data_IF_569201098860
#
_entry.id   IF_569201098860
#
_cell.length_a   1.000
_cell.length_b   1.000
_cell.length_c   1.000
_cell.angle_alpha   90.00
_cell.angle_beta   90.00
_cell.angle_gamma   90.00
#
_symmetry.space_group_name_H-M   'P 1'
#
loop_
_entity.id
_entity.type
_entity.pdbx_description
1 polymer ?
#
# COMPACT_ATOMS: atom_id res chain seq x y z
N UNK A 1 -62.33 22.32 33.31
CA UNK A 1 -61.59 22.58 32.46
C UNK A 1 -60.25 21.66 32.47
N UNK A 2 -60.65 20.67 32.20
CA UNK A 2 -59.14 19.27 32.16
C UNK A 2 -58.44 19.55 31.15
N UNK A 3 -56.98 20.01 31.44
CA UNK A 3 -56.11 20.09 30.66
C UNK A 3 -55.24 18.62 30.28
N UNK A 4 -55.46 18.25 28.93
CA UNK A 4 -54.89 16.75 28.99
C UNK A 4 -53.41 17.52 27.94
N UNK A 5 -51.81 17.21 28.96
CA UNK A 5 -50.58 16.92 28.78
C UNK A 5 -50.61 15.59 27.86
N UNK A 6 -50.47 16.10 26.13
CA UNK A 6 -49.95 15.13 25.37
C UNK A 6 -48.33 14.93 25.68
N UNK A 7 -47.85 13.96 26.20
CA UNK A 7 -46.34 13.79 26.31
C UNK A 7 -45.68 12.69 24.84
N UNK A 8 -45.41 13.49 24.12
CA UNK A 8 -44.50 13.30 22.91
C UNK A 8 -43.34 12.34 23.20
N UNK A 9 -43.55 10.89 23.13
CA UNK A 9 -42.38 10.10 22.96
C UNK A 9 -41.58 10.03 22.20
N UNK A 10 -40.51 10.42 21.86
CA UNK A 10 -39.60 10.86 21.01
C UNK A 10 -38.93 9.40 20.72
N UNK A 11 -39.46 8.13 20.05
CA UNK A 11 -38.47 7.09 19.92
C UNK A 11 -37.48 7.52 18.69
N UNK A 12 -35.99 7.63 19.48
CA UNK A 12 -35.09 7.15 18.76
C UNK A 12 -34.79 6.30 18.01
N UNK A 13 -35.01 6.49 16.55
CA UNK A 13 -34.50 5.31 16.07
C UNK A 13 -32.73 5.10 15.97
N UNK A 14 -32.53 3.68 16.11
CA UNK A 14 -30.78 3.46 15.82
C UNK A 14 -30.55 3.93 14.22
N UNK A 15 -29.80 4.64 14.05
CA UNK A 15 -29.28 5.20 12.48
C UNK A 15 -28.28 3.91 12.70
N UNK A 16 -28.90 3.22 11.33
CA UNK A 16 -27.72 1.97 11.33
C UNK A 16 -26.84 2.82 10.17
N UNK A 17 -25.57 2.70 11.07
CA UNK A 17 -24.05 3.36 10.66
C UNK A 17 -24.21 2.72 8.95
N UNK A 18 -24.31 3.41 7.43
CA UNK A 18 -23.70 2.89 6.24
C UNK A 18 -22.76 1.51 6.49
N UNK A 19 -23.01 0.38 5.79
CA UNK A 19 -22.01 -0.22 6.15
C UNK A 19 -21.00 0.28 4.65
N UNK A 20 -19.36 0.24 5.63
CA UNK A 20 -18.16 0.96 4.61
C UNK A 20 -17.98 0.12 3.34
N UNK A 21 -18.11 0.74 2.32
CA UNK A 21 -17.71 -0.24 1.48
C UNK A 21 -16.74 -0.95 1.33
N UNK A 22 -16.78 -1.95 0.59
CA UNK A 22 -16.41 -3.27 1.10
C UNK A 22 -15.14 -3.70 0.42
N UNK A 23 -14.94 -2.70 -0.32
CA UNK A 23 -13.26 -2.61 -1.21
C UNK A 23 -12.20 -1.92 -0.09
N UNK A 24 -13.11 -1.30 0.92
CA UNK A 24 -12.39 -0.31 1.97
C UNK A 24 -11.85 -1.05 2.65
N UNK A 25 -12.63 -1.83 3.47
CA UNK A 25 -12.19 -3.14 4.53
C UNK A 25 -10.74 -3.79 3.79
N UNK A 26 -10.81 -4.73 2.90
CA UNK A 26 -9.85 -5.24 1.88
C UNK A 26 -8.18 -4.58 2.08
N UNK A 27 -8.55 -3.37 1.41
CA UNK A 27 -7.20 -2.36 1.30
C UNK A 27 -7.00 -1.86 2.56
N UNK A 28 -7.27 -1.83 4.19
CA UNK A 28 -6.53 -1.85 5.45
C UNK A 28 -6.16 -3.09 5.92
N UNK A 29 -6.92 -4.17 5.63
CA UNK A 29 -6.38 -5.47 5.88
C UNK A 29 -4.86 -5.82 5.07
N UNK A 30 -5.12 -5.48 3.58
CA UNK A 30 -3.69 -5.56 3.05
C UNK A 30 -2.37 -4.60 3.36
N UNK A 31 -2.71 -3.22 3.66
CA UNK A 31 -2.31 -2.51 3.51
C UNK A 31 -1.34 -3.03 4.96
N UNK A 32 -2.07 -3.36 6.47
CA UNK A 32 -1.57 -3.86 7.34
C UNK A 32 -0.49 -4.28 7.47
N UNK A 33 -1.00 -5.69 6.20
CA UNK A 33 0.15 -6.69 6.63
C UNK A 33 1.11 -6.05 5.53
N UNK A 34 1.22 -5.86 4.87
CA UNK A 34 2.61 -4.93 4.05
C UNK A 34 3.67 -4.03 4.99
N UNK A 35 3.00 -3.76 6.52
CA UNK A 35 4.00 -3.11 7.18
C UNK A 35 4.75 -3.59 7.79
N UNK A 36 4.51 -5.21 7.75
CA UNK A 36 5.89 -6.43 8.36
C UNK A 36 6.38 -6.56 7.38
N UNK A 37 6.68 -6.64 5.75
CA UNK A 37 6.59 -7.45 5.06
C UNK A 37 7.68 -6.76 4.59
N UNK A 38 8.91 -7.66 4.31
CA UNK A 38 10.14 -7.38 3.66
C UNK A 38 10.91 -8.12 2.90
N UNK A 39 11.65 -7.72 2.12
CA UNK A 39 12.27 -8.19 0.97
C UNK A 39 13.73 -7.74 0.53
N UNK A 40 14.57 -8.21 -0.11
CA UNK A 40 15.72 -7.90 -0.83
C UNK A 40 15.49 -7.97 -2.31
N UNK A 41 15.88 -6.76 -3.21
CA UNK A 41 15.92 -6.54 -4.25
C UNK A 41 17.34 -7.14 -4.85
N UNK A 42 17.52 -7.86 -5.96
CA UNK A 42 19.07 -7.78 -6.52
C UNK A 42 18.84 -7.90 -8.16
N UNK A 43 19.88 -7.21 -8.51
CA UNK A 43 19.88 -6.84 -10.48
C UNK A 43 21.06 -7.72 -10.65
N UNK A 44 20.94 -8.41 -11.84
CA UNK A 44 22.28 -8.58 -12.38
C UNK A 44 21.73 -8.89 -14.46
N UNK A 45 22.66 -8.37 -14.57
CA UNK A 45 22.56 -8.45 -16.27
C UNK A 45 21.49 -7.35 -16.28
N UNK A 46 20.57 -6.80 -16.26
CA UNK A 46 19.36 -6.14 -16.25
C UNK A 46 18.07 -6.84 -15.41
N UNK A 47 18.39 -8.15 -14.72
CA UNK A 47 17.54 -8.68 -14.01
C UNK A 47 17.29 -8.66 -12.78
N UNK A 48 15.94 -8.38 -12.45
CA UNK A 48 15.48 -7.93 -10.81
C UNK A 48 14.92 -9.50 -10.21
N UNK A 49 15.50 -9.71 -8.93
CA UNK A 49 14.89 -10.40 -8.59
C UNK A 49 14.84 -10.35 -7.09
N UNK A 50 13.50 -10.68 -6.26
CA UNK A 50 12.71 -10.42 -5.55
C UNK A 50 13.15 -11.76 -4.45
N UNK A 51 13.86 -11.40 -3.43
CA UNK A 51 13.95 -12.56 -2.44
C UNK A 51 13.17 -11.74 -1.11
N UNK A 52 12.01 -12.85 -0.45
CA UNK A 52 11.14 -12.13 -0.05
C UNK A 52 11.84 -12.90 2.06
N UNK A 53 12.43 -11.97 2.66
CA UNK A 53 13.14 -11.80 3.70
C UNK A 53 11.83 -12.11 5.17
N UNK A 54 10.69 -11.72 5.30
CA UNK A 54 9.75 -11.75 5.70
C UNK A 54 8.41 -11.31 5.14
N UNK A 55 7.55 -12.53 4.89
CA UNK A 55 6.33 -12.70 4.07
C UNK A 55 5.29 -12.33 5.09
N UNK A 56 4.23 -12.08 4.70
CA UNK A 56 2.36 -11.57 4.88
C UNK A 56 1.66 -12.51 5.43
N UNK A 57 2.24 -13.93 4.95
CA UNK A 57 2.11 -14.95 4.77
C UNK A 57 0.53 -15.10 3.77
N UNK A 58 0.44 -14.15 3.10
CA UNK A 58 -0.28 -14.14 1.95
C UNK A 58 0.42 -14.04 0.26
N UNK A 59 0.83 -15.13 -0.59
CA UNK A 59 1.47 -14.60 -1.43
C UNK A 59 1.26 -13.90 -2.37
N UNK A 60 -0.06 -13.63 -2.65
CA UNK A 60 -0.89 -12.33 -3.93
C UNK A 60 -0.27 -10.78 -2.82
N UNK A 61 -0.34 -11.01 -1.57
CA UNK A 61 0.36 -9.58 -0.62
C UNK A 61 1.89 -9.16 -0.92
N UNK A 62 2.54 -10.48 -0.67
CA UNK A 62 3.94 -10.37 -0.94
C UNK A 62 3.87 -10.47 -2.35
N UNK A 63 3.43 -10.56 -3.24
CA UNK A 63 3.83 -9.69 -4.34
C UNK A 63 3.39 -8.23 -5.23
N UNK A 64 2.64 -7.75 -4.37
CA UNK A 64 2.51 -6.61 -4.24
C UNK A 64 4.23 -6.06 -3.83
N UNK A 65 4.80 -5.97 -2.79
CA UNK A 65 6.05 -5.58 -2.37
C UNK A 65 6.76 -5.97 -3.65
N UNK A 66 6.95 -6.77 -3.59
CA UNK A 66 8.10 -7.61 -4.92
C UNK A 66 7.68 -6.73 -6.23
N UNK A 67 6.87 -6.63 -6.68
CA UNK A 67 6.45 -5.48 -7.90
C UNK A 67 6.63 -4.23 -7.63
N UNK A 68 6.02 -3.85 -6.69
CA UNK A 68 6.70 -2.16 -6.51
C UNK A 68 7.93 -1.88 -6.49
N UNK A 69 8.85 -2.77 -5.93
CA UNK A 69 10.04 -2.45 -6.10
C UNK A 69 10.85 -2.90 -7.70
N UNK A 70 10.27 -3.88 -8.26
CA UNK A 70 10.77 -3.61 -9.40
C UNK A 70 10.58 -3.54 -10.47
N UNK A 71 9.18 -2.23 -10.15
CA UNK A 71 8.73 -1.07 -10.49
C UNK A 71 9.68 0.11 -10.81
N UNK A 72 9.78 0.53 -9.75
CA UNK A 72 10.38 1.61 -9.48
C UNK A 72 12.07 1.55 -8.66
N UNK A 73 12.66 0.47 -8.75
CA UNK A 73 14.31 0.44 -8.58
C UNK A 73 14.85 0.92 -9.87
N UNK A 74 14.19 0.29 -11.09
CA UNK A 74 15.29 0.18 -12.47
C UNK A 74 15.02 1.84 -12.53
N UNK A 75 14.17 2.74 -12.32
CA UNK A 75 13.70 4.26 -12.47
C UNK A 75 15.50 5.06 -11.47
N UNK A 76 15.89 4.61 -10.33
CA UNK A 76 16.48 5.15 -9.72
C UNK A 76 17.75 4.49 -9.41
N UNK A 77 18.16 3.01 -9.94
CA UNK A 77 19.25 2.50 -10.02
C UNK A 77 20.46 3.21 -10.57
N UNK A 78 20.55 3.95 -12.13
CA UNK A 78 21.16 5.00 -12.77
C UNK A 78 21.54 5.60 -12.24
N UNK A 79 20.71 6.80 -11.69
CA UNK A 79 21.21 8.17 -10.94
C UNK A 79 22.04 7.01 -9.12
N UNK A 80 21.50 6.17 -8.82
CA UNK A 80 22.35 6.00 -7.72
C UNK A 80 24.12 5.52 -8.24
N UNK A 81 24.25 5.18 -9.12
CA UNK A 81 25.21 4.53 -9.81
C UNK A 81 26.05 5.71 -10.11
N UNK A 82 25.16 6.21 -10.77
CA UNK A 82 26.43 8.06 -11.03
C UNK A 82 26.49 8.62 -9.72
N UNK A 83 25.79 8.86 -8.93
CA UNK A 83 26.13 9.49 -7.61
C UNK A 83 27.57 8.73 -7.29
N UNK A 84 27.29 7.21 -7.03
CA UNK A 84 28.46 6.66 -6.21
C UNK A 84 29.53 6.60 -7.18
N UNK A 85 29.92 7.26 -8.31
CA UNK A 85 30.97 6.79 -9.48
C UNK A 85 31.31 8.34 -9.46
N UNK A 86 30.49 10.00 -8.96
CA UNK A 86 31.16 10.86 -9.17
C UNK A 86 31.86 10.99 -7.55
N UNK A 87 33.04 11.66 -7.56
CA UNK A 87 34.02 11.92 -6.83
C UNK A 87 33.10 13.44 -6.06
N UNK A 88 32.52 13.25 -5.75
CA UNK A 88 31.59 14.63 -4.65
C UNK A 88 32.12 14.27 -3.04
N UNK A 89 32.05 15.23 -2.49
CA UNK A 89 32.34 15.44 -1.00
C UNK A 89 31.24 14.52 -0.05
N UNK A 90 31.78 14.11 0.93
CA UNK A 90 30.89 13.48 1.70
C UNK A 90 29.41 13.90 1.83
N UNK A 91 29.34 15.31 2.34
CA UNK A 91 27.92 16.20 2.53
C UNK A 91 27.17 15.91 1.63
N UNK A 92 27.76 16.54 -0.71
CA UNK A 92 27.25 16.20 -1.29
C UNK A 92 26.95 15.36 -1.75
N UNK A 93 27.53 13.93 -1.41
CA UNK A 93 26.91 12.73 -1.82
C UNK A 93 25.89 12.43 -1.07
N UNK A 94 25.71 12.09 0.70
CA UNK A 94 24.76 11.87 1.25
C UNK A 94 22.98 12.56 1.08
N UNK A 95 23.17 14.43 0.48
CA UNK A 95 21.97 14.95 0.43
C UNK A 95 21.51 14.15 -0.91
N UNK A 96 22.84 13.98 -2.24
CA UNK A 96 22.39 13.24 -3.54
C UNK A 96 21.81 12.08 -3.04
N UNK A 97 21.93 11.22 -2.34
CA UNK A 97 21.29 9.67 -2.15
C UNK A 97 20.11 10.06 -1.10
N UNK A 98 19.93 10.99 -0.39
CA UNK A 98 18.81 11.12 0.31
C UNK A 98 17.22 11.43 -0.56
N UNK A 99 17.92 12.24 -1.30
CA UNK A 99 17.06 13.05 -2.51
C UNK A 99 16.33 11.92 -3.13
N UNK A 100 17.35 10.97 -3.99
CA UNK A 100 16.89 9.83 -4.69
C UNK A 100 16.19 9.25 -3.46
N UNK A 101 16.51 8.86 -2.55
CA UNK A 101 15.94 7.95 -1.34
C UNK A 101 14.28 8.56 -1.09
N UNK A 102 14.34 9.99 -1.01
CA UNK A 102 12.77 10.03 -0.71
C UNK A 102 12.05 10.07 -2.22
N UNK A 103 12.35 10.84 -3.15
CA UNK A 103 11.67 10.06 -4.35
C UNK A 103 11.07 9.04 -4.60
N UNK A 104 12.34 7.88 -4.45
CA UNK A 104 11.77 5.97 -4.79
C UNK A 104 10.91 5.67 -3.82
N UNK A 105 11.34 6.09 -2.60
CA UNK A 105 9.98 6.21 -1.33
C UNK A 105 8.62 6.49 -1.95
N UNK A 106 8.37 7.92 -2.09
CA UNK A 106 7.20 8.09 -3.07
C UNK A 106 6.89 7.14 -4.51
N UNK A 107 7.44 6.94 -5.18
CA UNK A 107 7.14 5.74 -6.42
C UNK A 107 6.97 4.53 -5.52
N UNK A 108 7.57 3.82 -4.63
CA UNK A 108 7.33 2.75 -3.66
C UNK A 108 5.89 3.34 -3.07
N UNK A 109 5.35 4.18 -2.58
CA UNK A 109 4.05 3.98 -1.44
C UNK A 109 2.97 4.47 -2.86
N UNK A 110 3.41 5.23 -4.14
CA UNK A 110 2.31 5.45 -5.33
C UNK A 110 2.11 3.69 -5.72
N UNK A 111 2.95 2.80 -6.15
CA UNK A 111 2.80 1.65 -6.72
C UNK A 111 2.09 0.48 -5.44
N UNK A 112 2.19 1.11 -4.32
CA UNK A 112 1.57 -0.03 -3.22
C UNK A 112 0.01 0.39 -3.11
N UNK A 113 -0.55 1.36 -2.69
CA UNK A 113 -0.85 2.13 -2.88
C UNK A 113 -2.08 1.46 -4.12
N UNK A 114 -1.74 1.63 -5.73
CA UNK A 114 -2.33 1.01 -6.66
C UNK A 114 -2.94 -0.09 -6.37
N UNK A 115 -1.53 -1.17 -6.47
CA UNK A 115 -1.66 -2.22 -6.56
C UNK A 115 -2.55 -3.16 -5.24
N UNK A 116 -2.59 -2.13 -4.06
CA UNK A 116 -3.53 -2.91 -3.22
C UNK A 116 -5.04 -2.41 -3.43
N UNK A 117 -5.12 -1.24 -4.26
CA UNK A 117 -6.74 -1.31 -4.47
C UNK A 117 -7.22 -2.01 -5.67
N UNK A 118 -6.28 -2.55 -6.24
CA UNK A 118 -6.37 -3.62 -7.53
C UNK A 118 -6.72 -5.12 -6.75
N UNK A 119 -5.98 -5.31 -5.56
CA UNK A 119 -6.07 -6.62 -5.12
C UNK A 119 -7.39 -6.86 -4.50
N UNK A 120 -7.89 -5.60 -3.59
CA UNK A 120 -8.96 -5.77 -3.00
C UNK A 120 -10.28 -5.43 -3.53
N UNK A 121 -10.07 -5.10 -5.02
CA UNK A 121 -11.10 -5.31 -6.10
C UNK A 121 -11.54 -6.28 -6.26
N UNK A 122 -10.18 -7.17 -6.85
CA UNK A 122 -10.24 -8.39 -7.33
C UNK A 122 -10.51 -9.46 -6.72
N UNK A 123 -10.35 -9.63 -5.26
CA UNK A 123 -10.69 -10.06 -4.00
C UNK A 123 -12.95 -10.10 -3.67
N UNK A 124 -12.65 -8.44 -3.53
CA UNK A 124 -14.67 -8.23 -3.71
C UNK A 124 -15.60 -8.83 -4.99
N UNK A 125 -14.73 -9.07 -5.38
CA UNK A 125 -15.31 -9.51 -6.82
C UNK A 125 -15.44 -10.82 -7.29
N UNK A 126 -14.44 -11.67 -6.55
CA UNK A 126 -14.33 -13.14 -6.39
C UNK A 126 -15.35 -13.65 -5.57
N UNK A 127 -15.31 -12.81 -4.51
CA UNK A 127 -16.51 -13.23 -3.05
C UNK A 127 -17.59 -13.28 -3.62
N UNK A 128 -17.96 -11.85 -4.79
CA UNK A 128 -19.62 -11.40 -4.71
C UNK A 128 -19.79 -12.53 -5.73
N UNK A 129 -19.41 -13.22 -6.71
CA UNK A 129 -19.48 -14.29 -7.83
C UNK A 129 -20.12 -15.74 -7.09
N UNK A 130 -19.29 -15.89 -5.95
CA UNK A 130 -19.02 -17.15 -5.31
C UNK A 130 -20.20 -16.89 -4.41
N UNK A 131 -20.54 -16.26 -3.86
CA UNK A 131 -22.34 -15.87 -3.24
C UNK A 131 -23.86 -16.43 -3.50
N UNK A 132 -23.45 -15.94 -5.07
CA UNK A 132 -24.66 -16.28 -6.12
C UNK A 132 -24.94 -17.54 -6.36
#
# INVERSE_FOLDING_TARGET
MTAVLFALLALAIPQAVPPEPAPAADVQVIGRKLKDWRAKLTSSKGVYRCKIRRSTGDAEIDAIGCAAMKTCLPRFEPRLIAVAERRLGAAARKEAEETISREMTVCMMGEHDRLIEELAERRYRLRSETAR
#
